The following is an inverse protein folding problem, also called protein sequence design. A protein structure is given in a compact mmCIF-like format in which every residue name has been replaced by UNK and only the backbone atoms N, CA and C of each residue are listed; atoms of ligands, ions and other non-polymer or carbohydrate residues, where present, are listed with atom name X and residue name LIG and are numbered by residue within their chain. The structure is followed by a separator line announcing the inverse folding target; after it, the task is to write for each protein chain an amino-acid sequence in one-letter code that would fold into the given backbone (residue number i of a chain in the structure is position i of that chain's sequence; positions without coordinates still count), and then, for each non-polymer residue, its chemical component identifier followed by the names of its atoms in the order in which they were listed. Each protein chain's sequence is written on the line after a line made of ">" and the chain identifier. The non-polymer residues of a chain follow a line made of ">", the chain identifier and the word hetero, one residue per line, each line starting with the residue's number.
data_IF_598541835414
#
_entry.id   IF_598541835414
#
_cell.length_a   1.000
_cell.length_b   1.000
_cell.length_c   1.000
_cell.angle_alpha   90.00
_cell.angle_beta   90.00
_cell.angle_gamma   90.00
#
_symmetry.space_group_name_H-M   'P 1'
#
loop_
_entity.id
_entity.type
_entity.pdbx_description
1 polymer ?
#
# COMPACT_ATOMS: atom_id res chain seq x y z
N UNK A 1 -11.09 0.91 9.69
CA UNK A 1 -9.88 -0.19 10.79
C UNK A 1 -8.64 0.03 10.15
N UNK A 2 -8.54 0.85 9.07
CA UNK A 2 -7.13 0.26 7.67
C UNK A 2 -6.15 1.09 8.66
N UNK A 3 -6.58 2.58 9.18
CA UNK A 3 -5.55 3.14 9.98
C UNK A 3 -4.06 2.62 10.37
N UNK A 4 -4.05 1.42 11.12
CA UNK A 4 -2.94 0.80 11.99
C UNK A 4 -2.72 0.42 11.05
N UNK A 5 -2.60 -0.29 10.15
CA UNK A 5 -1.73 -0.58 8.89
C UNK A 5 -0.84 -0.04 8.33
N UNK A 6 -1.44 1.40 7.80
CA UNK A 6 -0.28 2.58 6.98
C UNK A 6 0.37 3.57 8.47
N UNK A 7 0.13 3.55 9.21
CA UNK A 7 1.08 4.15 9.89
C UNK A 7 2.04 3.43 10.76
N UNK A 8 1.88 2.42 10.97
CA UNK A 8 2.58 1.45 10.98
C UNK A 8 4.07 0.87 10.44
N UNK A 9 3.32 1.39 8.82
CA UNK A 9 4.73 1.36 7.75
C UNK A 9 5.54 2.46 8.08
N UNK A 10 5.49 3.85 8.61
CA UNK A 10 6.28 4.82 8.18
C UNK A 10 7.15 4.75 9.45
N UNK A 11 6.67 3.95 10.55
CA UNK A 11 7.11 3.71 11.74
C UNK A 11 7.87 3.07 12.05
N UNK A 12 7.68 1.70 11.17
CA UNK A 12 8.75 0.76 11.26
C UNK A 12 9.37 0.30 10.28
N UNK A 13 9.23 1.61 8.87
CA UNK A 13 10.73 1.69 8.23
C UNK A 13 11.70 2.08 8.31
N UNK A 14 11.92 3.02 9.20
CA UNK A 14 12.29 3.84 10.11
C UNK A 14 13.82 3.02 10.54
N UNK A 15 13.12 2.05 11.48
CA UNK A 15 14.51 1.65 12.06
C UNK A 15 14.93 -0.05 10.74
N UNK A 16 14.23 -0.14 9.88
CA UNK A 16 14.58 -0.94 9.24
C UNK A 16 15.57 -0.10 8.21
N UNK A 17 15.60 0.87 7.87
CA UNK A 17 16.59 2.20 6.62
C UNK A 17 17.59 2.27 7.88
N UNK A 18 17.64 2.40 8.61
CA UNK A 18 18.84 2.81 9.55
C UNK A 18 19.73 1.68 9.58
N UNK A 19 18.95 0.27 9.65
CA UNK A 19 19.50 -1.22 9.45
C UNK A 19 20.45 -0.98 8.52
N UNK A 20 19.98 -0.59 7.38
CA UNK A 20 20.73 -0.63 5.90
C UNK A 20 21.78 0.52 6.01
N UNK A 21 21.43 1.61 6.29
CA UNK A 21 22.50 2.51 5.98
C UNK A 21 23.31 2.83 7.25
N UNK A 22 23.26 2.69 8.41
CA UNK A 22 24.06 2.81 9.28
C UNK A 22 25.00 1.86 9.26
N UNK A 23 25.44 0.87 8.98
CA UNK A 23 26.92 0.39 8.84
C UNK A 23 27.53 1.32 8.11
N UNK A 24 27.42 1.54 6.70
CA UNK A 24 28.52 2.39 5.88
C UNK A 24 28.70 3.57 6.38
N UNK A 25 28.54 4.75 7.48
CA UNK A 25 29.13 5.95 7.91
C UNK A 25 30.00 4.96 9.10
N UNK A 26 29.75 3.63 9.94
CA UNK A 26 30.56 3.40 10.93
C UNK A 26 31.59 2.97 10.31
N UNK A 27 31.54 2.15 9.03
CA UNK A 27 32.96 1.56 8.36
C UNK A 27 33.70 2.76 8.06
N UNK A 28 33.24 4.30 7.33
CA UNK A 28 33.75 5.03 6.97
C UNK A 28 34.54 5.83 8.04
N UNK A 29 34.16 6.18 9.59
CA UNK A 29 34.46 6.63 10.47
C UNK A 29 35.20 5.78 11.21
N UNK A 30 35.73 4.56 10.56
CA UNK A 30 36.97 3.90 11.32
C UNK A 30 38.74 4.32 10.75
N UNK A 31 38.40 5.07 9.64
CA UNK A 31 39.79 5.76 9.34
C UNK A 31 40.30 6.84 10.12
N UNK A 32 41.19 7.04 10.99
CA UNK A 32 41.83 8.06 11.26
C UNK A 32 42.34 8.96 10.35
N UNK A 33 42.12 10.42 10.83
CA UNK A 33 42.44 11.79 9.54
C UNK A 33 41.65 12.63 9.62
N UNK A 34 42.00 13.45 8.82
CA UNK A 34 40.86 14.84 8.46
C UNK A 34 39.90 14.41 7.57
N UNK A 35 38.80 14.27 7.71
CA UNK A 35 37.44 14.28 6.97
C UNK A 35 36.72 13.23 7.45
N UNK A 36 36.97 12.72 8.74
CA UNK A 36 36.14 11.59 9.71
C UNK A 36 34.94 12.04 10.43
N UNK A 37 35.18 13.66 10.62
CA UNK A 37 33.51 14.55 11.25
C UNK A 37 32.78 14.01 10.50
N UNK A 38 32.65 14.27 9.26
CA UNK A 38 31.17 14.16 8.51
C UNK A 38 30.44 12.72 8.84
N UNK A 39 31.10 11.51 8.72
CA UNK A 39 30.97 10.51 9.12
C UNK A 39 30.84 9.67 10.13
N UNK A 40 31.31 10.65 11.56
CA UNK A 40 30.82 10.39 12.93
C UNK A 40 29.54 11.41 13.09
N UNK A 41 29.30 12.66 12.42
CA UNK A 41 27.74 13.19 12.52
C UNK A 41 26.76 12.14 12.27
N UNK A 42 27.16 11.69 10.52
CA UNK A 42 26.06 10.84 10.11
C UNK A 42 25.54 9.85 10.87
N UNK A 43 26.69 8.90 11.56
CA UNK A 43 26.36 8.01 12.53
C UNK A 43 25.58 8.22 13.68
N UNK A 44 26.13 9.07 14.37
CA UNK A 44 25.40 9.97 15.22
C UNK A 44 23.80 10.01 15.36
N UNK A 45 23.33 10.90 14.49
CA UNK A 45 22.37 11.04 13.60
C UNK A 45 21.25 10.18 13.29
N UNK A 46 22.00 8.80 12.58
CA UNK A 46 21.25 7.60 12.06
C UNK A 46 21.02 7.32 13.86
N UNK A 47 21.99 6.87 14.24
CA UNK A 47 21.88 6.62 15.67
C UNK A 47 20.96 6.93 16.56
N UNK A 48 20.74 8.06 16.45
CA UNK A 48 19.20 8.62 17.23
C UNK A 48 18.44 8.81 16.95
N UNK A 49 17.79 8.62 15.44
CA UNK A 49 17.13 8.52 14.48
C UNK A 49 16.49 6.93 14.36
N UNK A 50 17.36 6.06 14.53
CA UNK A 50 17.14 4.72 14.72
C UNK A 50 16.74 4.35 15.91
N UNK A 51 17.07 5.13 17.01
CA UNK A 51 16.40 4.75 18.47
C UNK A 51 14.67 5.00 18.65
N UNK A 52 15.29 6.25 18.28
CA UNK A 52 13.68 6.91 18.26
C UNK A 52 12.68 6.35 17.46
N UNK A 53 13.22 5.76 15.91
CA UNK A 53 12.42 4.91 15.58
C UNK A 53 12.04 3.50 16.34
N UNK A 54 12.57 3.18 16.96
CA UNK A 54 12.66 1.25 17.20
C UNK A 54 11.94 1.75 18.44
N UNK A 55 11.95 2.90 19.22
CA UNK A 55 10.64 3.03 20.11
C UNK A 55 9.61 3.02 19.94
N UNK A 56 9.17 4.05 19.07
CA UNK A 56 7.67 4.05 18.19
C UNK A 56 7.64 3.38 17.88
N UNK A 57 8.52 2.29 16.88
CA UNK A 57 7.63 0.89 16.39
C UNK A 57 7.74 0.06 18.01
N UNK A 58 8.16 -0.23 18.26
CA UNK A 58 7.59 -0.41 19.69
C UNK A 58 6.60 -0.34 20.40
N UNK A 59 6.22 0.96 20.55
CA UNK A 59 4.88 1.03 21.49
C UNK A 59 3.43 0.77 20.40
N UNK A 60 4.33 1.45 18.94
CA UNK A 60 2.89 1.13 17.74
C UNK A 60 2.46 -0.22 17.95
N UNK A 61 3.65 -1.28 17.73
CA UNK A 61 3.26 -2.74 17.61
C UNK A 61 3.05 -3.17 18.52
N UNK A 62 3.12 -2.71 20.04
CA UNK A 62 2.47 -3.36 21.09
C UNK A 62 0.84 -2.90 21.10
N UNK A 63 0.68 -1.76 20.91
CA UNK A 63 -0.51 -1.20 20.70
C UNK A 63 -1.30 -1.56 19.26
N UNK A 64 -0.75 -2.07 18.31
CA UNK A 64 -1.42 -2.77 17.38
C UNK A 64 -2.39 -4.41 17.43
N UNK A 65 -1.36 -4.85 18.41
CA UNK A 65 -1.11 -6.25 18.67
C UNK A 65 -2.38 -6.16 19.75
N UNK A 66 -2.74 -5.08 20.33
CA UNK A 66 -3.89 -5.12 21.47
C UNK A 66 -4.64 -4.90 20.49
N UNK A 67 -5.03 -4.33 19.93
CA UNK A 67 -5.90 -3.77 18.98
C UNK A 67 -6.73 -4.73 17.97
N UNK A 68 -5.39 -5.93 17.69
CA UNK A 68 -6.42 -7.14 17.37
C UNK A 68 -6.28 -7.99 17.62
N UNK A 69 -6.43 -8.20 19.06
CA UNK A 69 -6.99 -9.43 19.58
C UNK A 69 -5.21 -10.38 20.32
N UNK A 70 -4.19 -9.88 19.66
CA UNK A 70 -3.06 -11.08 19.61
C UNK A 70 -2.46 -10.47 21.09
N UNK A 71 -2.26 -9.65 21.92
CA UNK A 71 -2.16 -9.67 23.00
C UNK A 71 -3.50 -9.44 24.07
N UNK A 72 -3.77 -9.89 24.90
CA UNK A 72 -4.88 -10.32 25.98
C UNK A 72 -4.68 -8.47 26.64
N UNK A 73 -5.90 -8.05 26.76
CA UNK A 73 -6.21 -6.79 27.41
C UNK A 73 -4.99 -6.66 28.75
N UNK A 74 -5.13 -7.73 29.76
CA UNK A 74 -4.50 -7.59 30.68
C UNK A 74 -3.21 -7.59 30.72
N UNK A 75 -2.24 -8.12 29.41
CA UNK A 75 -0.78 -7.81 29.55
C UNK A 75 -0.62 -6.81 28.02
N UNK A 76 0.89 -6.34 28.70
CA UNK A 76 1.19 -5.41 28.27
C UNK A 76 2.44 -5.77 26.95
N UNK A 77 2.90 -7.29 27.12
CA UNK A 77 3.70 -7.76 26.03
C UNK A 77 2.73 -9.33 25.89
N UNK A 78 3.10 -10.29 24.67
CA UNK A 78 2.41 -11.03 24.22
C UNK A 78 2.98 -12.03 24.91
N UNK A 79 2.42 -13.35 25.10
CA UNK A 79 2.79 -14.55 26.11
C UNK A 79 4.11 -15.22 25.06
N UNK A 80 4.49 -15.75 26.15
CA UNK A 80 5.74 -17.07 25.39
C UNK A 80 4.98 -17.99 24.87
N UNK A 81 5.34 -17.95 23.87
CA UNK A 81 4.72 -19.05 22.50
C UNK A 81 6.11 -19.68 21.51
N UNK A 82 5.50 -21.00 21.73
CA UNK A 82 6.41 -21.45 20.67
C UNK A 82 5.86 -22.60 19.59
N UNK A 83 6.66 -23.05 19.09
CA UNK A 83 6.49 -23.34 17.63
C UNK A 83 6.39 -22.28 16.30
N UNK A 84 5.64 -22.28 15.20
CA UNK A 84 5.42 -21.98 14.12
C UNK A 84 4.47 -20.83 13.91
N UNK A 85 3.78 -20.75 14.70
CA UNK A 85 2.09 -20.19 14.76
C UNK A 85 2.61 -18.68 14.82
N UNK A 86 1.66 -18.03 14.76
CA UNK A 86 1.29 -16.22 14.65
C UNK A 86 1.38 -15.62 16.42
N UNK A 87 1.23 -16.40 17.33
CA UNK A 87 1.19 -16.24 18.43
C UNK A 87 3.33 -16.06 18.43
N UNK A 88 3.47 -17.48 18.38
CA UNK A 88 5.09 -17.46 18.78
C UNK A 88 5.58 -16.90 17.81
N UNK A 89 5.54 -15.96 16.38
CA UNK A 89 5.92 -15.36 15.68
C UNK A 89 6.03 -14.16 16.08
N UNK A 90 4.83 -13.54 16.42
CA UNK A 90 4.49 -12.03 17.58
C UNK A 90 5.58 -12.09 18.75
N UNK A 91 5.93 -13.50 18.78
CA UNK A 91 6.44 -13.14 20.07
C UNK A 91 8.15 -12.85 20.18
N UNK A 92 8.20 -13.54 19.24
CA UNK A 92 9.42 -13.55 18.72
C UNK A 92 10.18 -12.12 18.36
N UNK A 93 9.12 -11.70 17.68
CA UNK A 93 9.34 -10.45 16.50
C UNK A 93 9.08 -9.42 18.14
N UNK A 94 9.15 -9.32 19.19
CA UNK A 94 8.82 -8.53 20.08
C UNK A 94 10.14 -8.69 20.95
N UNK A 95 10.36 -10.30 21.18
CA UNK A 95 11.50 -10.33 21.91
C UNK A 95 12.73 -9.83 21.01
N UNK A 96 13.34 -9.33 19.50
CA UNK A 96 13.81 -9.76 18.93
C UNK A 96 14.09 -7.77 19.07
N UNK A 97 12.87 -7.53 19.18
CA UNK A 97 12.50 -6.14 18.71
C UNK A 97 12.75 -5.19 19.94
N UNK A 98 12.45 -5.68 21.44
CA UNK A 98 13.21 -5.14 22.70
C UNK A 98 14.60 -5.47 22.84
N UNK A 99 14.93 -6.42 22.52
CA UNK A 99 16.40 -6.61 22.42
C UNK A 99 17.56 -5.56 21.47
N UNK A 100 16.96 -5.77 20.51
CA UNK A 100 17.28 -4.52 19.28
C UNK A 100 17.20 -2.81 19.86
N UNK A 101 16.43 -2.63 20.64
CA UNK A 101 16.28 -1.32 21.13
C UNK A 101 17.47 -1.55 22.11
N UNK A 102 17.76 -2.51 23.53
CA UNK A 102 18.52 -2.48 24.56
C UNK A 102 20.01 -2.05 23.99
N UNK A 103 20.38 -3.40 22.78
CA UNK A 103 21.50 -2.76 21.66
C UNK A 103 21.61 -1.44 21.25
N UNK A 104 20.58 -0.99 20.64
CA UNK A 104 20.76 0.60 20.18
C UNK A 104 20.86 1.68 21.14
N UNK A 105 20.59 1.14 22.30
CA UNK A 105 21.11 2.57 23.62
C UNK A 105 22.75 2.09 24.00
N UNK A 106 22.90 0.71 23.74
CA UNK A 106 24.41 0.78 24.24
C UNK A 106 25.35 1.13 22.88
N UNK A 107 24.49 0.92 22.00
CA UNK A 107 25.59 1.38 19.83
C UNK A 107 25.58 3.04 20.30
N UNK A 108 24.46 3.59 20.31
CA UNK A 108 24.14 5.46 20.36
C UNK A 108 25.00 5.71 21.63
N UNK A 109 25.09 5.15 22.68
CA UNK A 109 25.79 5.80 23.89
C UNK A 109 27.48 5.38 23.54
N UNK A 110 27.73 4.53 22.83
CA UNK A 110 28.83 4.45 22.20
C UNK A 110 29.48 5.62 20.77
N UNK A 111 28.52 5.38 20.34
CA UNK A 111 28.80 6.63 19.32
C UNK A 111 29.12 8.09 20.03
N UNK A 112 28.35 8.31 20.81
CA UNK A 112 27.80 9.72 21.94
C UNK A 112 29.28 9.82 22.49
N UNK A 113 30.60 8.72 22.76
CA UNK A 113 31.38 8.99 23.47
C UNK A 113 32.15 10.13 23.02
N UNK A 114 32.53 10.76 24.35
CA UNK A 114 33.41 12.08 23.78
C UNK A 114 35.00 11.81 23.23
N UNK A 115 35.14 12.33 22.21
CA UNK A 115 36.62 12.02 21.50
C UNK A 115 37.00 13.06 20.78
N UNK A 116 38.31 12.97 20.39
CA UNK A 116 38.88 14.14 19.51
C UNK A 116 38.73 14.03 18.10
N UNK A 117 38.95 15.10 17.41
CA UNK A 117 38.02 15.03 16.10
C UNK A 117 38.36 14.33 15.07
N UNK A 118 40.19 13.91 15.43
CA UNK A 118 40.85 12.99 14.65
C UNK A 118 40.85 11.46 15.14
N UNK A 119 40.37 11.25 15.79
CA UNK A 119 39.83 9.39 16.67
C UNK A 119 38.92 8.55 15.79
N UNK A 120 39.12 7.85 15.22
CA UNK A 120 37.77 6.88 15.14
C UNK A 120 37.04 6.85 15.90
N UNK A 121 35.91 6.35 15.37
CA UNK A 121 34.42 5.50 15.96
C UNK A 121 34.78 4.97 16.85
N UNK A 122 35.81 4.11 16.84
CA UNK A 122 36.50 2.97 17.55
C UNK A 122 35.72 1.27 17.21
N UNK A 123 36.37 0.78 17.67
CA UNK A 123 35.99 -1.08 17.07
C UNK A 123 34.53 -1.18 17.95
N UNK A 124 34.46 -0.69 19.51
CA UNK A 124 33.00 -0.86 20.01
C UNK A 124 31.76 -0.71 19.38
N UNK A 125 31.86 0.71 18.97
CA UNK A 125 30.78 1.50 18.39
C UNK A 125 30.62 0.45 16.63
N UNK A 126 31.44 0.24 15.83
CA UNK A 126 31.28 -0.62 15.29
C UNK A 126 30.74 -1.45 15.58
N UNK A 127 31.36 -2.27 16.03
CA UNK A 127 30.40 -3.92 16.42
C UNK A 127 29.32 -3.25 17.16
N UNK A 128 28.50 -2.96 18.01
CA UNK A 128 27.45 -2.60 18.20
C UNK A 128 26.29 -2.12 17.36
N UNK A 129 27.07 -1.27 16.80
CA UNK A 129 26.39 -1.01 15.07
C UNK A 129 26.07 -1.60 14.44
N UNK A 130 26.62 -2.35 14.42
CA UNK A 130 26.65 -3.80 13.27
C UNK A 130 25.91 -4.70 13.84
N UNK A 131 25.87 -5.24 15.36
CA UNK A 131 25.01 -5.96 16.18
C UNK A 131 23.75 -5.16 15.61
N UNK A 132 23.24 -4.18 16.14
CA UNK A 132 21.91 -3.75 16.49
C UNK A 132 21.20 -3.37 14.80
N UNK A 133 22.26 -3.31 13.72
CA UNK A 133 21.90 -3.26 12.49
C UNK A 133 21.00 -4.72 11.95
N UNK A 134 21.68 -5.86 12.54
CA UNK A 134 21.54 -7.29 12.19
C UNK A 134 19.97 -7.32 12.83
N UNK A 135 20.23 -7.08 14.13
CA UNK A 135 18.68 -7.01 14.78
C UNK A 135 17.63 -6.26 14.40
N UNK A 136 17.35 -5.37 13.71
CA UNK A 136 16.97 -3.94 13.52
C UNK A 136 16.47 -4.92 11.86
N UNK A 137 17.20 -5.37 11.35
CA UNK A 137 16.57 -6.23 9.86
C UNK A 137 16.05 -7.84 10.25
N UNK A 138 16.42 -8.55 11.71
CA UNK A 138 15.68 -9.73 11.86
C UNK A 138 14.55 -8.79 11.88
N UNK A 139 14.43 -8.16 12.99
CA UNK A 139 12.76 -7.47 13.46
C UNK A 139 12.05 -7.36 12.00
N UNK A 140 12.66 -6.28 11.59
CA UNK A 140 12.00 -6.00 9.94
C UNK A 140 11.34 -7.24 9.39
N UNK A 141 12.22 -8.39 9.27
CA UNK A 141 11.42 -9.57 8.51
C UNK A 141 10.49 -10.53 9.38
N UNK A 142 10.50 -10.00 10.51
CA UNK A 142 9.45 -11.22 11.34
C UNK A 142 8.47 -10.06 11.38
N UNK A 143 8.16 -8.39 11.28
CA UNK A 143 6.98 -8.02 10.96
C UNK A 143 7.11 -8.03 9.63
N UNK A 144 7.38 -8.30 8.67
CA UNK A 144 6.82 -8.30 7.30
C UNK A 144 6.09 -9.73 7.45
N UNK A 145 6.39 -11.01 7.76
CA UNK A 145 6.01 -12.02 7.77
C UNK A 145 4.69 -11.63 8.48
N UNK A 146 4.24 -10.98 9.86
CA UNK A 146 3.39 -11.27 10.51
C UNK A 146 2.44 -10.40 9.81
N UNK A 147 2.49 -9.12 9.17
CA UNK A 147 2.09 -8.55 8.11
C UNK A 147 1.17 -9.46 7.26
N UNK A 148 2.10 -10.30 6.25
CA UNK A 148 1.53 -10.71 5.08
C UNK A 148 0.88 -11.90 5.53
N UNK A 149 1.40 -12.52 6.60
CA UNK A 149 0.17 -14.27 6.93
C UNK A 149 -1.22 -13.60 7.53
N UNK A 150 -0.98 -12.05 8.25
CA UNK A 150 -2.19 -11.62 8.49
C UNK A 150 -3.22 -11.31 7.38
N UNK A 151 -2.71 -10.74 6.25
CA UNK A 151 -2.94 -10.63 4.86
C UNK A 151 -3.62 -12.06 4.12
N UNK A 152 -3.03 -13.12 4.33
CA UNK A 152 -3.42 -14.46 3.65
C UNK A 152 -4.76 -14.94 3.92
N UNK A 153 -4.66 -14.84 5.85
CA UNK A 153 -5.95 -15.53 6.80
C UNK A 153 -6.67 -14.65 6.41
N UNK A 154 -7.23 -13.15 6.07
CA UNK A 154 -8.17 -12.70 5.27
C UNK A 154 -8.55 -12.50 4.22
N UNK A 155 -8.16 -13.09 3.83
CA UNK A 155 -8.18 -13.98 2.33
C UNK A 155 -9.27 -15.45 2.45
N UNK A 156 -8.81 -16.70 3.56
CA UNK A 156 -9.37 -17.56 3.54
C UNK A 156 -10.78 -17.98 4.72
N UNK A 157 -11.37 -17.26 4.29
CA UNK A 157 -12.83 -17.28 5.12
C UNK A 157 -14.11 -16.88 3.89
N UNK A 158 -14.50 -18.04 3.30
CA UNK A 158 -16.10 -18.41 3.85
C UNK A 158 -16.29 -19.60 4.38
N UNK A 159 -16.93 -19.66 5.71
CA UNK A 159 -16.98 -21.00 6.09
C UNK A 159 -18.24 -22.36 5.15
N UNK A 160 -18.03 -23.51 5.34
CA UNK A 160 -18.48 -24.07 4.30
C UNK A 160 -19.89 -24.12 4.83
N UNK A 161 -21.08 -23.68 3.83
CA UNK A 161 -22.32 -23.51 3.47
C UNK A 161 -22.60 -25.17 3.71
N UNK A 162 -23.79 -25.89 4.73
CA UNK A 162 -24.14 -27.23 4.53
C UNK A 162 -24.67 -27.47 2.81
N UNK A 163 -24.17 -28.00 2.26
CA UNK A 163 -24.93 -28.58 1.07
C UNK A 163 -26.28 -29.08 1.47
N UNK A 164 -27.22 -28.12 1.20
CA UNK A 164 -28.81 -28.51 1.43
C UNK A 164 -29.14 -29.71 0.08
N UNK A 165 -29.37 -30.88 0.52
CA UNK A 165 -29.81 -31.50 -0.70
C UNK A 165 -31.03 -30.45 -1.30
N UNK A 166 -31.01 -30.72 -2.39
CA UNK A 166 -31.69 -29.62 -3.55
C UNK A 166 -33.32 -30.66 -4.00
N UNK A 167 -34.57 -30.04 -3.47
CA UNK A 167 -35.51 -30.59 -4.20
C UNK A 167 -35.50 -30.13 -6.23
N UNK A 168 -36.03 -31.01 -6.53
CA UNK A 168 -36.02 -30.73 -8.15
C UNK A 168 -37.44 -29.55 -8.40
N UNK A 169 -36.98 -29.37 -9.32
CA UNK A 169 -37.89 -28.20 -10.04
C UNK A 169 -39.24 -28.62 -10.03
N UNK A 170 -40.23 -27.32 -10.23
CA UNK A 170 -41.95 -27.36 -10.32
C UNK A 170 -42.01 -25.64 -10.44
N UNK A 171 -42.28 -25.41 -11.50
CA UNK A 171 -42.18 -24.23 -11.51
C UNK A 171 -43.29 -23.13 -10.84
N UNK A 172 -43.23 -21.64 -10.89
CA UNK A 172 -43.41 -20.89 -10.75
C UNK A 172 -43.23 -19.48 -11.12
N UNK A 173 -43.72 -18.23 -12.16
CA UNK A 173 -43.58 -17.49 -12.33
C UNK A 173 -42.50 -16.53 -11.84
N UNK A 174 -41.94 -15.86 -13.00
CA UNK A 174 -40.60 -15.00 -12.80
C UNK A 174 -41.22 -13.75 -12.57
N UNK A 175 -41.62 -13.51 -11.22
CA UNK A 175 -42.32 -11.75 -11.16
C UNK A 175 -40.60 -11.28 -10.72
N UNK A 176 -40.77 -10.00 -11.80
CA UNK A 176 -39.10 -9.46 -11.92
C UNK A 176 -38.70 -9.02 -10.24
N UNK A 177 -37.84 -9.67 -9.85
CA UNK A 177 -37.12 -9.25 -8.72
C UNK A 177 -36.14 -7.46 -8.95
N UNK A 178 -37.13 -6.42 -8.99
CA UNK A 178 -36.02 -5.15 -9.01
C UNK A 178 -34.70 -5.22 -7.83
N UNK A 179 -34.14 -5.12 -7.93
CA UNK A 179 -32.83 -5.30 -7.41
C UNK A 179 -31.69 -5.95 -7.66
N UNK A 180 -30.47 -5.13 -8.28
CA UNK A 180 -29.37 -5.86 -8.84
C UNK A 180 -28.71 -6.73 -7.40
N UNK A 181 -28.65 -7.73 -7.68
CA UNK A 181 -28.04 -9.14 -6.80
C UNK A 181 -26.34 -8.57 -6.32
N UNK A 182 -25.71 -7.80 -8.04
CA UNK A 182 -24.55 -7.68 -7.61
C UNK A 182 -24.21 -6.16 -7.11
N UNK A 183 -25.16 -5.36 -6.55
CA UNK A 183 -25.18 -4.48 -5.05
C UNK A 183 -24.68 -5.12 -3.80
N UNK A 184 -24.45 -6.52 -3.88
CA UNK A 184 -23.84 -6.76 -2.59
C UNK A 184 -22.37 -8.02 -2.74
N UNK A 185 -22.29 -8.39 -4.10
CA UNK A 185 -20.96 -8.68 -4.32
C UNK A 185 -19.89 -7.76 -4.09
N UNK A 186 -18.65 -8.56 -3.64
CA UNK A 186 -17.12 -8.39 -3.40
C UNK A 186 -16.74 -7.21 -5.12
N UNK A 187 -16.36 -6.08 -4.76
CA UNK A 187 -15.78 -5.07 -5.93
C UNK A 187 -15.10 -5.87 -6.68
N UNK A 188 -15.09 -6.01 -7.89
CA UNK A 188 -13.73 -6.51 -9.38
C UNK A 188 -13.11 -5.61 -9.43
N UNK A 189 -13.46 -4.43 -9.06
CA UNK A 189 -13.17 -3.37 -9.54
C UNK A 189 -11.62 -2.88 -8.88
N UNK A 190 -11.30 -3.77 -7.45
CA UNK A 190 -10.53 -3.64 -6.92
C UNK A 190 -8.80 -4.83 -7.64
N UNK A 191 -9.43 -5.65 -8.77
CA UNK A 191 -8.81 -6.40 -9.15
C UNK A 191 -7.74 -6.00 -10.33
N UNK A 192 -8.23 -4.65 -10.72
CA UNK A 192 -7.47 -3.97 -11.87
C UNK A 192 -5.78 -5.07 -12.53
N UNK A 193 -5.26 -5.22 -11.29
CA UNK A 193 -4.16 -5.92 -11.35
C UNK A 193 -4.09 -7.28 -12.50
N UNK A 194 -5.40 -8.26 -12.16
CA UNK A 194 -5.38 -9.02 -13.46
C UNK A 194 -6.24 -8.74 -14.94
N UNK A 195 -6.07 -7.24 -15.03
CA UNK A 195 -6.58 -7.01 -16.23
C UNK A 195 -5.26 -5.72 -17.36
N UNK A 196 -5.77 -6.19 -18.57
CA UNK A 196 -4.53 -5.46 -19.91
C UNK A 196 -4.33 -3.80 -19.32
N UNK A 197 -3.55 -3.95 -18.97
CA UNK A 197 -2.96 -2.38 -19.51
C UNK A 197 -2.87 -1.60 -20.92
N UNK A 198 -3.43 -0.81 -21.18
CA UNK A 198 -4.29 0.27 -22.45
C UNK A 198 -2.74 0.89 -22.72
N UNK A 199 -2.22 1.14 -21.52
CA UNK A 199 -1.09 2.32 -21.68
C UNK A 199 -0.08 2.04 -20.93
N UNK A 200 1.34 1.67 -21.79
CA UNK A 200 2.27 1.66 -20.77
C UNK A 200 2.43 2.61 -19.86
N UNK A 201 2.45 3.78 -20.08
CA UNK A 201 2.61 4.90 -18.65
C UNK A 201 1.91 5.74 -18.90
N UNK A 202 1.24 6.75 -17.51
CA UNK A 202 0.04 7.46 -17.32
C UNK A 202 0.33 8.26 -18.32
N UNK A 203 -1.55 8.59 -19.09
CA UNK A 203 -1.44 9.50 -20.29
C UNK A 203 -2.63 11.08 -19.99
N UNK A 204 -2.32 12.01 -20.15
CA UNK A 204 -3.61 12.97 -19.77
C UNK A 204 -4.63 12.76 -20.64
N UNK A 205 -5.72 12.89 -20.26
CA UNK A 205 -6.83 12.84 -21.08
C UNK A 205 -8.14 13.89 -20.70
N UNK A 206 -8.01 14.66 -21.64
CA UNK A 206 -9.33 15.99 -22.04
C UNK A 206 -10.74 15.53 -21.58
N UNK A 207 -10.79 14.42 -22.05
CA UNK A 207 -12.26 13.93 -21.21
C UNK A 207 -12.50 13.55 -19.82
N UNK A 208 -11.60 13.25 -19.27
CA UNK A 208 -11.71 13.47 -17.40
C UNK A 208 -10.91 14.83 -17.02
N UNK A 209 -11.50 15.76 -17.67
CA UNK A 209 -10.64 16.92 -16.84
C UNK A 209 -9.74 17.31 -17.35
N UNK A 210 -8.60 16.96 -18.34
CA UNK A 210 -7.65 16.90 -18.81
C UNK A 210 -6.47 16.36 -17.79
N UNK A 211 -6.76 14.96 -16.67
CA UNK A 211 -6.25 14.52 -16.00
C UNK A 211 -5.33 13.82 -16.04
N UNK A 212 -3.93 13.27 -15.58
CA UNK A 212 -3.36 11.84 -15.80
C UNK A 212 -3.93 10.91 -15.37
N UNK A 213 -3.94 10.10 -15.75
CA UNK A 213 -4.51 8.73 -15.97
C UNK A 213 -3.76 7.55 -16.30
N UNK A 214 -4.06 6.07 -15.56
CA UNK A 214 -4.11 5.13 -16.54
C UNK A 214 -5.41 4.15 -16.46
N UNK A 215 -5.23 3.17 -17.84
CA UNK A 215 -6.42 2.31 -17.40
C UNK A 215 -6.29 1.05 -18.21
N UNK A 216 -7.09 0.26 -17.43
CA UNK A 216 -6.77 -1.06 -17.96
C UNK A 216 -8.26 -2.26 -17.99
N UNK A 217 -8.65 -2.94 -19.26
CA UNK A 217 -9.41 -3.27 -19.35
C UNK A 217 -9.34 -5.06 -19.72
N UNK A 218 -10.62 -6.01 -19.41
CA UNK A 218 -10.56 -7.22 -19.43
C UNK A 218 -9.31 -7.78 -21.11
N UNK A 219 -9.01 -9.04 -21.16
CA UNK A 219 -8.47 -8.98 -22.03
C UNK A 219 -9.25 -9.07 -23.59
N UNK A 220 -10.97 -9.70 -23.44
CA UNK A 220 -11.63 -9.54 -24.38
C UNK A 220 -12.20 -8.41 -25.04
N UNK A 221 -11.73 -7.40 -24.07
CA UNK A 221 -12.74 -5.85 -24.50
C UNK A 221 -10.89 -4.81 -24.76
N UNK A 222 -10.02 -5.46 -24.41
CA UNK A 222 -9.04 -4.63 -24.15
C UNK A 222 -8.54 -4.00 -26.11
N UNK A 223 -8.52 -4.95 -26.90
CA UNK A 223 -8.32 -4.40 -28.32
C UNK A 223 -9.34 -3.25 -28.43
N UNK A 224 -10.32 -4.18 -28.33
CA UNK A 224 -11.77 -3.00 -28.61
C UNK A 224 -11.67 -1.57 -27.94
N UNK A 225 -11.39 -1.64 -26.81
CA UNK A 225 -10.58 -0.46 -26.22
C UNK A 225 -9.66 0.70 -26.60
N UNK A 226 -9.24 0.00 -27.59
CA UNK A 226 -7.35 0.77 -27.88
C UNK A 226 -8.21 1.33 -29.34
N UNK A 227 -8.86 0.44 -30.15
CA UNK A 227 -8.99 1.00 -31.35
C UNK A 227 -10.36 2.28 -31.36
N UNK A 228 -10.76 2.16 -29.69
CA UNK A 228 -12.04 2.99 -29.62
C UNK A 228 -13.43 2.55 -30.13
N UNK A 229 -13.32 1.33 -30.71
CA UNK A 229 -14.72 0.78 -30.77
C UNK A 229 -15.78 0.53 -29.80
N UNK A 230 -17.32 -0.35 -29.72
CA UNK A 230 -17.89 -0.68 -29.17
C UNK A 230 -17.07 -1.91 -27.99
N UNK A 231 -17.54 -1.92 -27.11
CA UNK A 231 -17.03 -2.55 -25.26
C UNK A 231 -17.99 -4.14 -25.79
N UNK A 232 -18.04 -4.94 -26.11
CA UNK A 232 -18.60 -5.95 -25.88
C UNK A 232 -19.04 -6.41 -24.21
N UNK A 233 -20.68 -6.86 -24.71
CA UNK A 233 -20.94 -7.11 -22.77
C UNK A 233 -20.01 -8.32 -22.23
N UNK A 234 -19.74 -8.04 -20.84
CA UNK A 234 -19.02 -8.14 -20.06
C UNK A 234 -17.66 -7.75 -20.34
N UNK A 235 -17.82 -6.74 -20.62
CA UNK A 235 -16.32 -5.86 -20.84
C UNK A 235 -15.70 -5.25 -19.17
N UNK A 236 -14.76 -5.68 -18.67
CA UNK A 236 -14.58 -4.52 -17.70
C UNK A 236 -13.48 -3.59 -17.80
N UNK A 237 -13.51 -2.18 -18.04
CA UNK A 237 -12.51 -1.39 -17.69
C UNK A 237 -12.49 -0.74 -16.61
N UNK A 238 -11.12 -0.64 -16.08
CA UNK A 238 -10.52 -0.04 -14.88
C UNK A 238 -9.88 1.49 -15.50
N UNK A 239 -10.26 2.52 -14.60
CA UNK A 239 -9.00 3.85 -14.94
C UNK A 239 -9.00 4.32 -13.58
N UNK A 240 -8.12 4.85 -13.32
CA UNK A 240 -7.24 5.63 -12.17
C UNK A 240 -6.68 6.87 -12.91
N UNK A 241 -6.70 7.77 -11.60
CA UNK A 241 -6.05 9.04 -11.65
C UNK A 241 -4.89 8.62 -10.93
N UNK A 242 -3.71 9.05 -11.72
CA UNK A 242 -2.17 9.14 -11.52
C UNK A 242 -1.68 10.89 -11.09
N UNK A 243 -2.15 11.21 -10.17
CA UNK A 243 -1.74 12.62 -9.98
C UNK A 243 -1.40 13.10 -8.72
N UNK A 244 -0.47 13.26 -8.86
CA UNK A 244 0.76 13.89 -7.52
C UNK A 244 0.02 15.03 -6.75
N UNK A 245 0.35 15.87 -5.59
CA UNK A 245 -0.19 16.56 -5.07
C UNK A 245 0.38 18.16 -5.78
N UNK A 246 1.05 17.90 -7.34
CA UNK A 246 1.81 18.98 -7.56
C UNK A 246 1.08 18.88 -9.47
N UNK A 247 -0.27 17.97 -9.47
CA UNK A 247 -0.71 17.53 -11.18
C UNK A 247 0.46 16.80 -11.92
N UNK A 248 1.43 16.64 -11.96
CA UNK A 248 2.08 15.70 -12.27
C UNK A 248 1.76 14.10 -12.51
N UNK A 249 2.10 13.54 -13.33
CA UNK A 249 2.16 11.82 -13.45
C UNK A 249 2.87 11.67 -11.62
N UNK A 250 2.44 11.00 -11.12
CA UNK A 250 2.81 10.02 -9.64
C UNK A 250 2.55 8.69 -9.74
N UNK A 251 3.38 8.02 -8.83
CA UNK A 251 3.47 6.33 -8.89
C UNK A 251 2.02 6.02 -8.03
N UNK A 252 1.31 7.18 -7.25
CA UNK A 252 0.32 6.47 -6.39
C UNK A 252 -1.39 6.46 -7.15
N UNK A 253 -2.04 5.56 -7.08
CA UNK A 253 -2.54 5.11 -7.68
C UNK A 253 -4.07 6.57 -7.04
N UNK A 254 -4.93 6.92 -7.83
CA UNK A 254 -5.83 7.71 -7.32
C UNK A 254 -7.25 7.12 -7.14
N UNK A 255 -7.84 8.15 -7.27
CA UNK A 255 -9.66 7.15 -7.24
C UNK A 255 -10.01 6.25 -8.95
N UNK A 256 -10.25 4.94 -8.25
CA UNK A 256 -10.27 4.07 -9.81
C UNK A 256 -11.98 4.28 -9.97
N UNK A 257 -11.92 4.01 -11.56
CA UNK A 257 -13.30 4.54 -11.86
C UNK A 257 -13.21 3.48 -12.75
N UNK A 258 -14.41 2.41 -12.48
CA UNK A 258 -14.49 1.05 -13.01
C UNK A 258 -16.10 1.42 -13.89
N UNK A 259 -15.79 0.60 -15.17
CA UNK A 259 -17.11 0.75 -16.07
C UNK A 259 -17.06 -0.96 -17.11
N UNK A 260 -18.43 -1.44 -16.26
CA UNK A 260 -19.15 -2.85 -16.86
C UNK A 260 -19.92 -2.57 -17.98
N UNK A 261 -19.89 -2.91 -18.99
CA UNK A 261 -20.43 -3.51 -19.90
C UNK A 261 -21.47 -4.67 -19.56
N UNK A 262 -22.61 -3.99 -18.72
CA UNK A 262 -23.92 -4.82 -19.05
C UNK A 262 -25.11 -4.97 -20.04
N UNK A 263 -26.21 -5.65 -20.24
CA UNK A 263 -26.41 -5.78 -21.22
C UNK A 263 -27.82 -4.47 -21.73
N UNK A 264 -27.96 -3.91 -20.46
CA UNK A 264 -28.68 -3.00 -20.18
C UNK A 264 -27.43 -1.78 -20.70
N UNK A 265 -26.47 -1.46 -21.01
CA UNK A 265 -25.61 -0.48 -20.89
C UNK A 265 -24.54 -0.58 -20.07
N UNK A 266 -23.66 0.88 -19.50
CA UNK A 266 -22.63 0.93 -19.01
C UNK A 266 -23.21 1.03 -17.56
N UNK A 267 -22.36 0.11 -16.47
CA UNK A 267 -22.71 0.29 -15.20
C UNK A 267 -21.34 0.72 -14.52
N UNK A 268 -21.48 1.63 -13.80
CA UNK A 268 -20.30 2.84 -13.27
C UNK A 268 -20.24 2.15 -12.15
N UNK A 269 -18.73 2.37 -11.58
CA UNK A 269 -17.72 2.34 -9.89
C UNK A 269 -17.18 3.39 -9.79
N UNK A 270 -17.43 4.35 -8.89
CA UNK A 270 -15.95 4.66 -8.39
C UNK A 270 -15.86 4.02 -6.61
N UNK A 271 -14.36 4.22 -6.70
CA UNK A 271 -13.72 3.27 -5.40
C UNK A 271 -12.47 4.98 -5.19
N UNK A 272 -12.20 4.87 -4.12
CA UNK A 272 -11.59 6.04 -3.64
C UNK A 272 -10.98 5.23 -2.32
N UNK A 273 -9.89 4.58 -2.19
CA UNK A 273 -8.88 4.05 -0.99
C UNK A 273 -9.20 5.04 -0.14
N UNK A 274 -8.43 5.41 -0.23
CA UNK A 274 -8.27 7.49 0.34
C UNK A 274 -8.46 8.04 0.14
N UNK A 275 -9.51 9.02 0.43
CA UNK A 275 -9.64 10.45 -0.24
C UNK A 275 -8.72 11.51 0.86
N UNK A 276 -8.35 11.92 0.58
CA UNK A 276 -7.28 13.30 0.62
C UNK A 276 -7.92 14.06 1.46
N UNK A 277 -7.65 14.44 2.78
CA UNK A 277 -8.11 15.20 3.89
C UNK A 277 -8.39 16.69 3.39
N UNK A 278 -7.42 17.12 2.60
CA UNK A 278 -8.07 18.70 1.71
C UNK A 278 -9.39 18.24 0.82
N UNK A 279 -10.04 17.21 0.40
CA UNK A 279 -10.94 16.45 -0.53
C UNK A 279 -12.36 15.92 0.26
N UNK A 280 -12.22 15.73 1.38
CA UNK A 280 -13.17 14.88 2.37
C UNK A 280 -14.44 15.81 1.97
N UNK A 281 -14.27 17.16 2.08
CA UNK A 281 -15.56 18.09 2.43
C UNK A 281 -16.27 17.92 0.93
N UNK A 282 -15.47 17.86 0.01
CA UNK A 282 -16.33 17.03 -1.57
C UNK A 282 -17.40 15.57 -1.46
N UNK A 283 -16.79 14.82 -0.46
CA UNK A 283 -17.20 13.51 -0.38
C UNK A 283 -17.83 13.18 0.82
N UNK A 284 -18.11 14.40 1.88
CA UNK A 284 -19.23 13.96 2.86
C UNK A 284 -18.81 13.91 4.00
N UNK A 285 -17.41 14.59 4.21
CA UNK A 285 -16.06 13.87 4.88
C UNK A 285 -15.61 12.57 4.88
N UNK A 286 -16.19 11.81 4.45
CA UNK A 286 -15.36 10.44 4.25
C UNK A 286 -14.16 10.03 4.03
N UNK A 287 -13.52 9.26 4.77
CA UNK A 287 -11.79 8.94 4.50
C UNK A 287 -11.82 7.93 3.69
N UNK A 288 -12.74 7.03 2.76
CA UNK A 288 -13.12 6.29 1.46
C UNK A 288 -14.42 6.95 1.09
N UNK A 289 -14.49 6.88 -0.43
CA UNK A 289 -15.66 6.66 -1.38
C UNK A 289 -15.81 5.69 -1.88
N UNK A 290 -17.19 5.28 -2.07
CA UNK A 290 -18.03 4.26 -2.65
C UNK A 290 -19.25 4.32 -3.62
N UNK A 291 -19.23 4.50 -4.65
CA UNK A 291 -20.19 4.69 -5.29
C UNK A 291 -20.70 3.77 -6.22
N UNK A 292 -21.54 2.95 -6.82
CA UNK A 292 -21.91 2.12 -7.83
C UNK A 292 -23.67 2.51 -8.49
N UNK A 293 -23.60 1.83 -9.38
CA UNK A 293 -24.65 1.69 -9.64
C UNK A 293 -25.73 3.07 -10.09
N UNK A 294 -26.99 2.89 -9.48
CA UNK A 294 -27.55 4.58 -9.82
C UNK A 294 -27.56 5.42 -8.56
N UNK A 295 -26.37 5.53 -7.55
CA UNK A 295 -25.47 6.56 -7.00
C UNK A 295 -25.90 7.64 -7.34
N UNK A 296 -26.11 8.64 -7.01
CA UNK A 296 -26.05 10.58 -7.22
C UNK A 296 -25.21 10.55 -8.07
N UNK A 297 -24.15 10.52 -6.86
CA UNK A 297 -22.65 11.30 -7.26
C UNK A 297 -21.93 10.73 -8.33
N UNK A 298 -22.80 9.54 -9.19
CA UNK A 298 -22.16 9.13 -10.70
C UNK A 298 -22.92 9.78 -11.67
N UNK A 299 -24.15 10.62 -11.42
CA UNK A 299 -24.80 11.31 -12.48
C UNK A 299 -23.98 11.62 -13.92
N UNK A 300 -22.54 12.52 -13.34
CA UNK A 300 -22.12 12.91 -13.97
C UNK A 300 -21.57 11.75 -15.62
N UNK A 301 -21.01 11.34 -14.90
CA UNK A 301 -20.62 9.56 -15.30
C UNK A 301 -21.57 9.10 -16.15
N UNK A 302 -22.96 8.77 -15.73
CA UNK A 302 -23.47 8.16 -16.73
C UNK A 302 -24.34 9.37 -17.52
N UNK A 303 -24.34 10.53 -17.26
CA UNK A 303 -24.78 11.37 -18.38
C UNK A 303 -23.79 10.93 -19.39
N UNK A 304 -22.33 11.56 -18.98
CA UNK A 304 -21.54 11.55 -20.49
C UNK A 304 -21.23 9.93 -20.80
N UNK A 305 -21.37 9.09 -20.38
CA UNK A 305 -21.37 7.86 -21.08
C UNK A 305 -22.38 7.28 -21.40
N UNK A 306 -23.57 7.87 -21.25
CA UNK A 306 -24.85 7.44 -22.10
C UNK A 306 -24.78 8.14 -23.60
N UNK A 307 -23.82 8.61 -23.87
CA UNK A 307 -23.83 9.00 -25.36
C UNK A 307 -22.66 8.30 -26.14
N UNK A 308 -22.30 7.08 -24.93
CA UNK A 308 -20.74 6.89 -25.85
C UNK A 308 -19.79 6.88 -25.51
N UNK A 309 -18.51 6.05 -25.59
CA UNK A 309 -17.86 6.17 -24.96
C UNK A 309 -16.18 7.17 -26.33
N UNK A 310 -15.91 8.18 -25.69
CA UNK A 310 -15.31 9.21 -25.97
C UNK A 310 -14.04 8.62 -27.41
N UNK A 311 -14.39 9.86 -27.95
CA UNK A 311 -13.55 9.11 -30.01
C UNK A 311 -12.35 9.07 -29.72
N UNK A 312 -11.78 7.54 -30.52
CA UNK A 312 -10.66 7.00 -30.74
C UNK A 312 -9.37 8.46 -30.92
N UNK A 313 -9.83 8.99 -31.76
CA UNK A 313 -8.81 10.30 -32.03
C UNK A 313 -8.38 11.19 -30.66
N UNK A 314 -9.20 11.14 -29.53
CA UNK A 314 -8.80 11.51 -28.38
C UNK A 314 -7.98 10.72 -27.52
N UNK A 315 -7.86 9.13 -27.81
CA UNK A 315 -7.51 8.67 -26.48
C UNK A 315 -6.08 8.46 -27.39
N UNK A 316 -6.13 8.35 -28.46
CA UNK A 316 -5.08 8.40 -28.99
C UNK A 316 -3.40 9.29 -29.34
N UNK A 317 -4.27 10.32 -29.22
CA UNK A 317 -3.09 11.59 -28.96
C UNK A 317 -2.82 11.63 -27.28
N UNK A 318 -3.20 11.00 -26.66
CA UNK A 318 -2.16 10.68 -25.60
C UNK A 318 -0.52 10.28 -25.72
N UNK A 319 -0.15 10.75 -26.02
CA UNK A 319 1.05 10.39 -25.89
C UNK A 319 2.65 10.83 -25.48
N UNK A 320 2.81 10.56 -24.63
CA UNK A 320 4.51 11.05 -24.13
C UNK A 320 5.23 12.08 -25.49
N UNK A 321 5.55 12.86 -25.21
CA UNK A 321 6.80 13.56 -25.61
C UNK A 321 8.24 12.44 -25.38
N UNK A 322 8.82 11.48 -26.35
CA UNK A 322 10.08 11.04 -26.66
C UNK A 322 10.55 11.88 -25.74
N UNK A 323 11.17 11.74 -24.94
CA UNK A 323 12.87 12.59 -24.61
C UNK A 323 13.45 11.37 -25.13
N UNK A 324 14.30 11.72 -26.27
CA UNK A 324 15.45 11.20 -26.92
C UNK A 324 16.73 11.62 -26.30
N UNK A 325 17.05 10.77 -25.89
CA UNK A 325 18.60 11.23 -24.91
C UNK A 325 19.01 11.85 -25.88
N UNK A 326 20.09 13.41 -26.18
CA UNK A 326 20.81 13.28 -26.98
C UNK A 326 21.96 13.10 -26.68
N UNK A 327 22.53 12.27 -27.84
CA UNK A 327 23.87 11.64 -27.99
C UNK A 327 24.98 12.44 -28.02
N UNK A 328 25.75 12.34 -26.88
CA UNK A 328 26.87 13.43 -26.96
C UNK A 328 28.08 12.79 -26.33
#
# INVERSE_FOLDING_TARGET
>A
MDWIALKHALLSHLPVAVGLLLPWPLFAAQRPGRGIRPWWTAARYLGWMGLFGTLAALISGLASGRLMGLIPAHRLLPAPAAGQGPEALLFRHAVLAGFSFVVGLAATWAMNRSRKDHQSLGFLALLLGLGWSALLLMAGDGGYRLAHAHAAKAVEAPAPVPQAVLPQAAGAAVTPATGDTEEKAPVRALDYAALESIHAEPVKSPAHGGRWIRAWASPEAAAAYRAGQPLPEGALVVLSSMEDRYGRPGSETGPLYALEMKSGGPSLTFYWARVPMEQRGAFGGEARAYWRGKDAHLDSCRSCHATGMADPAARSRWRLKRIIPAEG
#
